data_IF_460098350429
#
_entry.id   IF_460098350429
#
_cell.length_a   1.000
_cell.length_b   1.000
_cell.length_c   1.000
_cell.angle_alpha   90.00
_cell.angle_beta   90.00
_cell.angle_gamma   90.00
#
_symmetry.space_group_name_H-M   'P 1'
#
loop_
_entity.id
_entity.type
_entity.pdbx_description
1 polymer ?
#
# COMPACT_ATOMS: atom_id res chain seq x y z
N UNK A 1 26.63 -3.57 -2.63
CA UNK A 1 25.82 -3.72 -1.07
C UNK A 1 24.66 -3.39 -1.48
N UNK A 2 24.55 -1.98 -1.85
CA UNK A 2 23.11 -1.14 -2.04
C UNK A 2 22.19 -2.40 -2.83
N UNK A 3 22.68 -2.83 -3.53
CA UNK A 3 21.45 -3.83 -4.54
C UNK A 3 21.12 -4.58 -4.19
N UNK A 4 21.88 -5.52 -3.11
CA UNK A 4 21.30 -6.63 -2.41
C UNK A 4 20.15 -6.46 -1.20
N UNK A 5 20.33 -5.07 -0.85
CA UNK A 5 19.56 -4.60 0.06
C UNK A 5 18.07 -4.03 -0.60
N UNK A 6 18.44 -3.42 -1.39
CA UNK A 6 17.23 -3.34 -2.68
C UNK A 6 16.57 -4.25 -2.57
N UNK A 7 17.00 -5.40 -3.47
CA UNK A 7 16.67 -6.22 -3.98
C UNK A 7 15.49 -7.19 -2.27
N UNK A 8 16.35 -7.44 -1.36
CA UNK A 8 15.96 -7.84 -0.14
C UNK A 8 14.53 -6.96 0.02
N UNK A 9 14.91 -5.19 -0.28
CA UNK A 9 13.41 -4.71 0.28
C UNK A 9 12.36 -4.67 -1.21
N UNK A 10 12.30 -4.89 -2.08
CA UNK A 10 11.67 -5.40 -3.03
C UNK A 10 10.42 -6.50 -3.07
N UNK A 11 11.62 -7.71 -2.46
CA UNK A 11 11.38 -9.40 -2.32
C UNK A 11 10.07 -8.97 -1.16
N UNK A 12 10.74 -8.47 -0.27
CA UNK A 12 9.60 -8.33 1.28
C UNK A 12 8.77 -7.28 0.45
N UNK A 13 8.79 -6.69 -0.07
CA UNK A 13 7.56 -5.89 -0.75
C UNK A 13 6.34 -6.25 -1.60
N UNK A 14 7.05 -6.96 -2.38
CA UNK A 14 6.06 -7.56 -3.15
C UNK A 14 5.46 -8.70 -2.45
N UNK A 15 6.32 -9.48 -1.68
CA UNK A 15 5.64 -10.24 -0.65
C UNK A 15 4.50 -9.37 -0.02
N UNK A 16 4.38 -8.46 0.96
CA UNK A 16 3.63 -7.86 1.61
C UNK A 16 2.43 -7.42 0.65
N UNK A 17 2.74 -7.26 -0.93
CA UNK A 17 1.55 -6.72 -1.62
C UNK A 17 0.92 -7.84 -2.11
N UNK A 18 1.60 -9.33 -2.04
CA UNK A 18 0.53 -10.85 -2.05
C UNK A 18 -0.18 -10.91 -1.25
N UNK A 19 0.31 -11.10 -0.04
CA UNK A 19 -0.10 -10.97 1.31
C UNK A 19 -1.41 -10.20 1.42
N UNK A 20 -1.26 -9.33 0.55
CA UNK A 20 -2.57 -8.06 0.80
C UNK A 20 -3.80 -8.25 -0.28
N UNK A 21 -3.09 -8.63 -1.30
CA UNK A 21 -3.99 -9.66 -2.34
C UNK A 21 -4.93 -10.42 -2.04
N UNK A 22 -4.17 -11.58 -1.57
CA UNK A 22 -4.62 -12.95 -0.86
C UNK A 22 -5.55 -12.79 0.22
N UNK A 23 -5.40 -11.31 1.20
CA UNK A 23 -6.53 -11.10 2.30
C UNK A 23 -7.20 -10.03 0.97
N UNK A 24 -7.72 -9.49 0.36
CA UNK A 24 -8.38 -9.09 -0.16
C UNK A 24 -9.60 -10.19 -1.06
N UNK A 25 -9.41 -11.56 -1.18
CA UNK A 25 -9.74 -12.38 -2.01
C UNK A 25 -10.27 -13.46 -1.00
N UNK A 26 -9.77 -13.33 0.47
CA UNK A 26 -10.02 -14.74 1.20
C UNK A 26 -11.43 -14.28 2.37
N UNK A 27 -11.08 -12.57 2.54
CA UNK A 27 -12.23 -12.38 3.43
C UNK A 27 -13.16 -12.28 2.98
N UNK A 28 -14.39 -12.72 3.67
CA UNK A 28 -15.91 -12.34 3.05
C UNK A 28 -16.79 -11.23 3.19
N UNK A 29 -16.51 -10.27 4.66
CA UNK A 29 -16.63 -8.94 4.79
C UNK A 29 -16.06 -7.84 4.07
N UNK A 30 -16.87 -6.38 3.68
CA UNK A 30 -16.13 -5.50 2.98
C UNK A 30 -15.27 -4.91 4.23
N UNK A 31 -15.43 -4.78 5.40
CA UNK A 31 -15.09 -3.51 6.21
C UNK A 31 -13.11 -4.79 6.25
N UNK A 32 -13.47 -5.96 6.66
CA UNK A 32 -12.85 -6.80 7.15
C UNK A 32 -11.59 -6.81 6.05
N UNK A 33 -11.95 -7.17 4.56
CA UNK A 33 -11.34 -7.08 3.19
C UNK A 33 -10.56 -6.28 3.40
N UNK A 34 -11.24 -4.52 3.41
CA UNK A 34 -10.39 -3.43 3.36
C UNK A 34 -9.65 -2.95 4.66
N UNK A 35 -9.81 -3.63 6.16
CA UNK A 35 -8.61 -3.73 7.11
C UNK A 35 -7.36 -4.34 6.78
N UNK A 36 -8.31 -5.51 6.31
CA UNK A 36 -6.80 -6.78 5.75
C UNK A 36 -5.71 -6.29 4.53
N UNK A 37 -6.48 -5.50 3.97
CA UNK A 37 -5.95 -4.98 2.41
C UNK A 37 -5.07 -3.76 3.13
N UNK A 38 -5.75 -3.15 3.42
CA UNK A 38 -4.77 -1.54 3.70
C UNK A 38 -3.61 -1.46 4.90
N UNK A 39 -3.62 -2.59 5.77
CA UNK A 39 -2.29 -2.63 6.67
C UNK A 39 -1.56 -3.49 5.64
N UNK A 40 -1.43 -4.16 5.06
CA UNK A 40 -0.50 -5.19 4.24
C UNK A 40 -0.20 -4.23 3.02
N UNK A 41 -1.23 -3.61 2.39
CA UNK A 41 -0.45 -3.01 1.14
C UNK A 41 0.50 -1.78 1.84
N UNK A 42 -0.15 -0.84 2.66
CA UNK A 42 0.53 0.37 3.20
C UNK A 42 2.12 -0.09 3.44
N UNK A 43 2.39 -1.40 4.09
CA UNK A 43 4.06 -1.67 4.52
C UNK A 43 4.42 -1.92 3.19
N UNK A 44 3.46 -2.81 2.14
CA UNK A 44 4.33 -3.29 1.00
C UNK A 44 4.91 -1.88 0.22
N UNK A 45 4.25 -1.11 0.16
CA UNK A 45 4.08 0.61 -1.00
C UNK A 45 5.15 0.86 -0.28
N UNK A 46 5.50 1.26 1.32
CA UNK A 46 6.45 1.92 1.89
C UNK A 46 7.62 0.90 1.76
N UNK A 47 8.00 -0.35 1.81
CA UNK A 47 9.23 -1.22 1.31
C UNK A 47 9.95 -0.91 -0.11
N UNK A 48 8.80 -1.10 -0.92
CA UNK A 48 9.11 -1.08 -2.82
C UNK A 48 9.86 0.77 -2.34
N UNK A 49 8.69 1.89 -1.83
CA UNK A 49 9.53 3.35 -2.80
C UNK A 49 10.96 3.41 -1.91
N UNK A 50 10.99 3.16 -0.28
CA UNK A 50 12.32 3.22 -0.11
C UNK A 50 13.52 2.18 -0.68
N UNK A 51 13.30 0.97 -1.04
CA UNK A 51 13.86 0.77 -1.95
C UNK A 51 14.43 0.87 -3.32
N UNK A 52 13.62 2.11 -3.98
CA UNK A 52 13.78 2.87 -5.18
C UNK A 52 14.59 3.89 -4.59
N UNK A 53 14.00 4.48 -3.58
CA UNK A 53 15.05 5.74 -3.05
C UNK A 53 16.29 5.73 -3.09
N UNK A 54 16.82 4.40 -2.30
CA UNK A 54 17.99 4.06 -1.76
C UNK A 54 18.90 3.48 -3.09
N UNK A 55 18.28 2.80 -4.06
CA UNK A 55 18.39 2.55 -5.53
C UNK A 55 19.26 3.47 -6.19
N UNK A 56 18.55 4.58 -6.55
CA UNK A 56 19.19 5.49 -7.32
C UNK A 56 19.56 6.75 -6.74
N UNK A 57 19.89 6.99 -5.21
CA UNK A 57 20.53 7.56 -4.28
C UNK A 57 20.68 9.28 -4.83
N UNK A 58 19.47 9.34 -5.26
CA UNK A 58 19.66 10.80 -5.63
C UNK A 58 18.42 11.80 -5.45
N UNK A 59 18.90 13.08 -4.78
CA UNK A 59 17.96 13.89 -3.78
C UNK A 59 16.41 14.12 -4.39
N UNK A 60 16.65 14.24 -5.87
CA UNK A 60 15.44 14.59 -6.32
C UNK A 60 14.54 13.19 -6.28
N UNK A 61 14.82 11.67 -6.33
CA UNK A 61 14.31 10.73 -6.09
C UNK A 61 13.78 10.32 -4.62
N UNK A 62 14.44 11.12 -3.59
CA UNK A 62 13.90 11.28 -2.38
C UNK A 62 12.64 11.76 -2.05
N UNK A 63 12.97 13.35 -2.37
CA UNK A 63 12.12 14.41 -2.49
C UNK A 63 10.22 13.72 -3.19
N UNK A 64 10.60 12.98 -4.55
CA UNK A 64 9.38 12.23 -5.11
C UNK A 64 8.82 11.17 -4.51
N UNK A 65 9.66 10.19 -3.78
CA UNK A 65 9.48 8.99 -3.05
C UNK A 65 8.82 9.32 -1.79
N UNK A 66 9.15 10.55 -0.84
CA UNK A 66 8.51 10.86 0.08
C UNK A 66 7.01 11.42 -0.05
N UNK A 67 7.05 12.65 -1.35
CA UNK A 67 5.56 12.92 -1.88
C UNK A 67 5.01 11.55 -2.41
N UNK A 68 5.25 10.96 -3.19
CA UNK A 68 4.52 9.39 -3.09
C UNK A 68 3.94 8.51 -2.30
N UNK A 69 5.10 9.05 -0.80
CA UNK A 69 4.09 7.70 0.00
C UNK A 69 3.16 8.81 0.34
N UNK A 70 2.74 10.46 1.41
CA UNK A 70 2.39 11.21 1.05
C UNK A 70 0.61 11.28 0.54
N UNK A 71 0.81 10.67 -0.80
CA UNK A 71 0.12 11.06 -1.65
C UNK A 71 -0.98 9.39 -1.68
N UNK A 72 -0.32 8.41 -1.39
CA UNK A 72 -1.03 7.41 -1.35
C UNK A 72 -1.48 7.15 0.04
N UNK A 73 -0.88 8.00 0.87
CA UNK A 73 -1.80 7.44 2.36
C UNK A 73 -2.59 8.24 2.12
N UNK A 74 -2.79 9.68 1.82
CA UNK A 74 -4.01 10.09 1.56
C UNK A 74 -4.93 9.99 0.54
N UNK A 75 -4.71 9.14 -0.70
CA UNK A 75 -6.08 8.93 -1.33
C UNK A 75 -6.26 7.65 -0.93
N UNK A 76 -5.78 6.44 -0.18
CA UNK A 76 -6.29 5.17 0.52
C UNK A 76 -7.29 5.50 1.34
N UNK A 77 -7.39 6.38 2.08
CA UNK A 77 -8.12 6.12 3.56
C UNK A 77 -9.35 6.90 2.36
N UNK A 78 -9.45 7.98 1.47
CA UNK A 78 -10.55 8.73 0.99
C UNK A 78 -11.31 7.65 0.01
N UNK A 79 -10.42 6.64 -0.78
CA UNK A 79 -11.10 5.80 -1.40
C UNK A 79 -11.87 4.36 -0.32
N UNK A 80 -11.34 4.29 0.77
CA UNK A 80 -12.16 3.76 1.71
C UNK A 80 -13.14 4.19 2.15
N UNK A 81 -13.07 5.39 2.61
CA UNK A 81 -14.77 6.09 2.72
C UNK A 81 -15.40 6.33 2.05
N UNK A 82 -14.90 6.68 0.50
CA UNK A 82 -15.94 6.91 -0.45
C UNK A 82 -17.23 5.43 -0.38
N UNK A 83 -16.19 4.02 -0.38
CA UNK A 83 -16.92 2.66 -0.59
C UNK A 83 -17.78 2.60 0.45
N UNK A 84 -17.43 2.81 2.11
CA UNK A 84 -17.85 2.34 3.27
C UNK A 84 -19.40 3.77 2.74
N UNK A 85 -19.61 4.49 2.31
CA UNK A 85 -20.79 5.12 1.66
C UNK A 85 -21.49 4.60 1.07
N UNK A 86 -21.08 4.43 -0.10
CA UNK A 86 -21.68 3.45 -1.16
C UNK A 86 -22.59 2.19 -0.57
N UNK A 87 -21.67 1.37 0.83
CA UNK A 87 -22.40 0.19 1.18
C UNK A 87 -23.58 0.61 2.40
N UNK A 88 -23.14 2.08 3.21
CA UNK A 88 -24.00 2.63 3.47
C UNK A 88 -25.62 2.60 2.90
N UNK A 89 -25.79 3.18 2.11
CA UNK A 89 -26.74 3.67 1.21
C UNK A 89 -27.68 2.44 0.84
N UNK A 90 -26.87 1.49 0.16
CA UNK A 90 -27.49 0.52 0.05
C UNK A 90 -28.34 -0.43 0.96
N UNK A 91 -27.84 0.22 2.30
CA UNK A 91 -28.76 -0.62 3.26
C UNK A 91 -29.55 -0.02 3.58
N UNK A 92 -30.12 1.14 3.26
CA UNK A 92 -31.51 1.74 3.60
C UNK A 92 -32.40 1.41 2.61
N UNK A 93 -32.13 0.70 1.69
CA UNK A 93 -33.10 0.14 0.37
C UNK A 93 -33.39 -1.13 0.67
#
# INVERSE_FOLDING_TARGET
>A
MTTLITALLFLLGAFFILVSAIGLVRFPDLYTRMHATTKATSFGILLIILGTALYFNSNVVWIKSVLVIIFIYLTTPLASHSIAQTKKNHRKD
#
